data_IF_766209013101
#
_entry.id   IF_766209013101
#
_cell.length_a   1.000
_cell.length_b   1.000
_cell.length_c   1.000
_cell.angle_alpha   90.00
_cell.angle_beta   90.00
_cell.angle_gamma   90.00
#
_symmetry.space_group_name_H-M   'P 1'
#
loop_
_entity.id
_entity.type
_entity.pdbx_description
1 polymer ?
#
# COMPACT_ATOMS: atom_id res chain seq x y z
N UNK A 1 -0.85 -17.82 -33.77
CA UNK A 1 -0.05 -17.28 -34.71
C UNK A 1 1.42 -17.52 -34.74
N UNK A 2 1.48 -19.31 -33.94
CA UNK A 2 2.87 -20.08 -34.05
C UNK A 2 3.55 -19.50 -32.96
N UNK A 3 3.37 -18.31 -32.27
CA UNK A 3 4.15 -17.91 -31.17
C UNK A 3 4.31 -18.23 -29.86
N UNK A 4 5.26 -18.53 -29.01
CA UNK A 4 5.08 -18.87 -27.70
C UNK A 4 4.18 -18.22 -27.04
N UNK A 5 3.12 -18.72 -26.04
CA UNK A 5 2.37 -18.14 -25.18
C UNK A 5 2.81 -16.27 -24.41
N UNK A 6 4.19 -16.92 -23.80
CA UNK A 6 4.96 -15.88 -22.85
C UNK A 6 5.39 -14.63 -23.72
N UNK A 7 5.90 -14.88 -25.15
CA UNK A 7 6.29 -14.09 -26.10
C UNK A 7 4.78 -13.49 -26.39
N UNK A 8 3.60 -14.02 -26.74
CA UNK A 8 2.70 -13.36 -27.06
C UNK A 8 1.72 -12.38 -26.24
N UNK A 9 1.95 -13.07 -24.99
CA UNK A 9 1.06 -12.16 -24.45
C UNK A 9 2.09 -11.28 -23.54
N UNK A 10 3.10 -11.21 -23.10
CA UNK A 10 4.03 -9.91 -23.09
C UNK A 10 4.13 -8.87 -23.90
N UNK A 11 4.18 -9.22 -25.59
CA UNK A 11 4.76 -8.42 -26.86
C UNK A 11 3.42 -7.55 -26.80
N UNK A 12 2.16 -7.87 -26.43
CA UNK A 12 0.77 -7.68 -26.61
C UNK A 12 0.84 -6.62 -25.40
N UNK A 13 0.90 -7.15 -24.38
CA UNK A 13 1.19 -6.14 -23.03
C UNK A 13 2.07 -4.68 -23.07
N UNK A 14 3.33 -4.74 -23.67
CA UNK A 14 4.33 -4.06 -23.71
C UNK A 14 4.05 -3.07 -25.12
N UNK A 15 3.11 -3.40 -25.99
CA UNK A 15 3.07 -2.84 -27.20
C UNK A 15 1.48 -1.63 -26.64
N UNK A 16 0.56 -2.23 -25.86
CA UNK A 16 -0.70 -1.87 -25.59
C UNK A 16 -0.43 -0.32 -24.76
N UNK A 17 0.75 -0.44 -23.39
CA UNK A 17 1.33 0.45 -22.92
C UNK A 17 2.54 1.43 -23.71
N UNK A 18 2.90 1.34 -24.61
CA UNK A 18 3.83 1.62 -25.46
C UNK A 18 2.58 2.73 -26.40
N UNK A 19 1.87 2.51 -27.13
CA UNK A 19 0.50 3.20 -27.90
C UNK A 19 0.18 4.11 -26.84
N UNK A 20 0.17 4.00 -25.63
CA UNK A 20 -0.05 4.90 -24.40
C UNK A 20 0.94 5.95 -23.97
N UNK A 21 2.26 5.44 -24.25
CA UNK A 21 3.43 6.08 -24.23
C UNK A 21 3.65 7.15 -25.13
N UNK A 22 3.42 6.63 -26.58
CA UNK A 22 3.40 7.52 -27.63
C UNK A 22 2.42 8.79 -27.75
N UNK A 23 1.06 8.22 -27.19
CA UNK A 23 -0.11 9.25 -27.04
C UNK A 23 0.25 10.24 -25.69
N UNK A 24 0.76 9.78 -24.86
CA UNK A 24 1.43 11.24 -23.64
C UNK A 24 2.62 11.63 -24.23
N UNK A 25 3.01 11.70 -25.15
CA UNK A 25 4.43 11.95 -25.74
C UNK A 25 4.52 13.84 -25.80
N UNK A 26 5.03 14.41 -25.26
CA UNK A 26 5.44 16.06 -24.95
C UNK A 26 4.59 16.61 -23.65
N UNK A 27 4.29 15.52 -23.12
CA UNK A 27 3.78 16.07 -22.14
C UNK A 27 4.50 16.44 -20.80
N UNK A 28 5.12 17.34 -20.30
CA UNK A 28 6.18 17.60 -18.76
C UNK A 28 5.90 17.09 -18.13
N UNK A 29 4.47 16.62 -17.59
CA UNK A 29 4.19 16.30 -16.38
C UNK A 29 3.78 14.50 -15.99
N UNK A 30 4.15 13.92 -17.07
CA UNK A 30 4.77 12.38 -16.87
C UNK A 30 5.80 11.94 -16.01
N UNK A 31 5.87 11.85 -15.12
CA UNK A 31 7.15 11.07 -14.21
C UNK A 31 7.78 9.99 -14.80
N UNK A 32 6.52 8.91 -15.35
CA UNK A 32 7.63 7.50 -15.35
C UNK A 32 6.22 6.46 -15.72
N UNK A 33 6.58 5.17 -15.26
CA UNK A 33 5.33 4.16 -16.01
C UNK A 33 5.86 2.89 -15.00
N UNK A 34 5.35 2.40 -14.30
CA UNK A 34 4.84 0.89 -13.96
C UNK A 34 4.67 -0.18 -15.04
N UNK A 35 5.70 -1.04 -14.12
CA UNK A 35 5.80 -2.47 -14.73
C UNK A 35 4.94 -3.32 -14.89
N UNK A 36 4.00 -3.56 -13.50
CA UNK A 36 2.90 -3.57 -13.56
C UNK A 36 2.27 -3.77 -11.94
N UNK A 37 0.81 -3.53 -11.92
CA UNK A 37 0.62 -3.56 -10.93
C UNK A 37 0.40 -5.13 -9.63
N UNK A 38 0.60 -5.06 -8.77
CA UNK A 38 0.65 -6.02 -8.01
C UNK A 38 0.84 -7.20 -8.74
N UNK A 39 2.11 -7.86 -9.60
CA UNK A 39 2.13 -9.00 -10.09
C UNK A 39 2.47 -10.00 -9.24
N UNK A 40 1.60 -10.79 -9.91
CA UNK A 40 1.62 -12.58 -9.56
C UNK A 40 2.78 -13.42 -9.82
N UNK A 41 2.78 -14.51 -9.15
CA UNK A 41 3.90 -15.19 -9.93
C UNK A 41 3.04 -16.71 -9.72
N UNK A 42 1.91 -16.18 -10.15
CA UNK A 42 1.32 -17.83 -10.05
C UNK A 42 1.48 -18.79 -9.14
N UNK A 43 1.68 -19.88 -10.09
CA UNK A 43 2.43 -21.41 -9.92
C UNK A 43 3.90 -21.38 -9.40
N UNK A 44 4.74 -20.00 -9.94
CA UNK A 44 6.17 -20.33 -10.07
C UNK A 44 6.75 -20.32 -8.77
N UNK A 45 7.73 -21.02 -8.65
CA UNK A 45 8.40 -21.31 -7.24
C UNK A 45 7.57 -21.70 -6.33
N UNK A 46 6.34 -22.43 -6.77
CA UNK A 46 5.64 -23.14 -5.67
C UNK A 46 5.75 -24.67 -5.24
N UNK A 47 6.31 -24.82 -4.45
CA UNK A 47 7.31 -25.95 -3.72
C UNK A 47 6.52 -27.10 -3.32
N UNK A 48 4.76 -26.95 -2.96
CA UNK A 48 4.28 -28.16 -3.10
C UNK A 48 2.73 -28.05 -3.52
N UNK A 49 2.42 -28.25 -4.67
CA UNK A 49 1.15 -27.85 -5.22
C UNK A 49 -0.01 -28.54 -4.54
N UNK A 50 0.23 -29.37 -3.47
CA UNK A 50 -0.60 -30.08 -2.87
C UNK A 50 -1.22 -29.20 -1.47
N UNK A 51 -0.16 -27.71 -1.46
CA UNK A 51 -0.26 -26.83 -0.43
C UNK A 51 -1.22 -25.79 -0.77
N UNK A 52 -1.76 -24.76 -0.19
CA UNK A 52 -2.30 -23.96 -0.23
C UNK A 52 -1.65 -22.58 0.49
N UNK A 53 -0.63 -22.07 -0.59
CA UNK A 53 0.28 -20.96 -0.35
C UNK A 53 -0.18 -19.66 -0.62
N UNK A 54 0.74 -18.15 0.16
CA UNK A 54 0.84 -17.22 -0.21
C UNK A 54 -0.80 -16.48 0.48
N UNK A 55 -1.66 -15.32 0.26
CA UNK A 55 -2.56 -14.53 1.52
C UNK A 55 -3.88 -15.62 0.86
N UNK A 56 -4.68 -16.00 1.61
CA UNK A 56 -5.98 -16.58 1.44
C UNK A 56 -7.10 -16.44 2.01
N UNK A 57 -8.10 -15.67 1.01
CA UNK A 57 -9.69 -15.05 1.41
C UNK A 57 -10.41 -15.24 0.82
N UNK A 58 -11.62 -15.94 1.11
CA UNK A 58 -12.77 -16.83 0.86
C UNK A 58 -11.74 -18.43 0.50
N UNK A 59 -12.62 -18.90 -0.80
CA UNK A 59 -12.06 -20.07 -1.76
C UNK A 59 -10.68 -19.98 -2.16
N UNK A 60 -9.95 -21.10 -1.32
CA UNK A 60 -8.01 -21.12 -1.44
C UNK A 60 -8.10 -22.50 -2.19
N UNK A 61 -8.26 -22.64 -2.74
CA UNK A 61 -7.92 -24.24 -3.74
C UNK A 61 -6.74 -24.30 -3.84
N UNK A 62 -6.26 -25.66 -3.34
CA UNK A 62 -4.30 -25.58 -3.43
C UNK A 62 -4.51 -25.72 -4.88
N UNK A 63 -3.25 -25.30 -5.35
CA UNK A 63 -2.67 -24.98 -7.04
C UNK A 63 -3.15 -26.61 -7.64
N UNK A 64 -3.23 -27.77 -7.44
CA UNK A 64 -3.56 -29.29 -7.48
C UNK A 64 -5.26 -28.97 -7.74
N UNK A 65 -6.12 -29.04 -6.89
CA UNK A 65 -7.23 -28.74 -6.65
C UNK A 65 -7.84 -27.46 -7.72
N UNK A 66 -7.26 -26.90 -8.10
CA UNK A 66 -7.50 -25.67 -8.97
C UNK A 66 -7.51 -26.01 -10.26
N UNK A 67 -6.51 -26.98 -11.12
CA UNK A 67 -6.04 -27.80 -11.90
C UNK A 67 -7.42 -28.68 -12.04
N UNK A 68 -7.69 -29.77 -11.22
CA UNK A 68 -8.76 -30.80 -11.00
C UNK A 68 -9.74 -29.93 -11.26
N UNK A 69 -10.00 -28.98 -10.56
CA UNK A 69 -11.74 -28.07 -10.46
C UNK A 69 -11.55 -27.68 -12.07
N UNK A 70 -10.64 -26.93 -12.89
CA UNK A 70 -10.45 -26.49 -14.35
C UNK A 70 -11.14 -27.93 -15.49
N UNK A 71 -10.68 -29.04 -14.95
CA UNK A 71 -11.13 -30.37 -15.15
C UNK A 71 -12.87 -30.56 -15.19
N UNK A 72 -13.17 -29.93 -14.69
CA UNK A 72 -14.70 -30.28 -14.09
C UNK A 72 -15.18 -30.79 -12.71
N UNK A 73 -14.09 -31.53 -12.22
CA UNK A 73 -13.78 -32.63 -11.36
C UNK A 73 -14.17 -31.54 -9.70
N UNK A 74 -15.27 -32.44 -8.68
CA UNK A 74 -15.49 -31.61 -7.58
C UNK A 74 -14.24 -31.74 -6.86
N UNK A 75 -13.82 -30.72 -5.75
CA UNK A 75 -12.57 -30.84 -5.16
C UNK A 75 -13.30 -30.63 -3.94
N UNK A 76 -12.51 -30.96 -2.67
CA UNK A 76 -12.90 -29.96 -1.23
C UNK A 76 -12.40 -28.87 -0.49
N UNK A 77 -12.44 -27.68 -1.20
CA UNK A 77 -11.54 -26.45 -1.21
C UNK A 77 -11.80 -26.01 0.29
N UNK A 78 -11.18 -25.37 0.96
CA UNK A 78 -10.55 -24.60 2.20
C UNK A 78 -11.06 -23.22 2.11
N UNK A 79 -12.02 -22.84 2.49
CA UNK A 79 -12.42 -21.18 2.91
C UNK A 79 -12.17 -20.75 3.72
N UNK A 80 -11.33 -19.85 3.97
CA UNK A 80 -10.63 -18.72 4.58
C UNK A 80 -11.15 -17.22 4.89
N UNK A 81 -10.68 -16.68 5.90
CA UNK A 81 -11.84 -15.59 6.19
C UNK A 81 -10.55 -14.30 6.60
N UNK A 82 -10.71 -13.69 6.36
CA UNK A 82 -9.57 -12.18 6.52
C UNK A 82 -9.75 -11.87 7.72
N UNK A 83 -10.56 -12.49 8.71
CA UNK A 83 -10.24 -12.20 10.13
C UNK A 83 -8.73 -12.39 11.28
N UNK A 84 -8.42 -11.57 12.10
CA UNK A 84 -7.15 -11.67 12.56
C UNK A 84 -6.93 -13.36 13.18
N UNK A 85 -8.40 -13.74 13.88
CA UNK A 85 -8.52 -14.89 14.24
C UNK A 85 -7.94 -16.26 13.11
N UNK A 86 -8.68 -16.19 12.44
CA UNK A 86 -8.05 -17.48 11.42
C UNK A 86 -6.94 -17.13 11.01
N UNK A 87 -6.38 -15.87 10.62
CA UNK A 87 -4.83 -16.00 10.12
C UNK A 87 -4.14 -16.22 11.28
N UNK A 88 -4.08 -15.79 12.73
CA UNK A 88 -3.45 -16.51 13.64
C UNK A 88 -3.19 -18.19 13.36
N UNK A 89 -5.10 -18.61 13.68
CA UNK A 89 -4.84 -19.86 13.79
C UNK A 89 -4.22 -20.83 12.64
N UNK A 90 -4.31 -20.10 11.35
CA UNK A 90 -3.36 -20.43 10.18
C UNK A 90 -4.38 -22.04 9.90
N UNK A 91 -5.68 -21.76 10.30
CA UNK A 91 -6.64 -22.81 9.75
C UNK A 91 -7.78 -22.45 9.08
N UNK A 92 -8.17 -22.78 8.02
CA UNK A 92 -9.44 -22.63 7.41
C UNK A 92 -10.63 -22.65 8.40
N UNK A 93 -11.60 -21.52 7.62
CA UNK A 93 -12.64 -21.15 8.47
C UNK A 93 -13.76 -22.61 8.33
N UNK A 94 -13.37 -23.38 7.12
CA UNK A 94 -14.26 -24.78 6.69
C UNK A 94 -13.73 -25.22 5.70
N UNK A 95 -14.06 -26.13 5.43
CA UNK A 95 -13.91 -26.67 3.97
C UNK A 95 -15.18 -27.23 3.16
N UNK A 96 -15.36 -26.23 2.19
CA UNK A 96 -16.55 -26.76 1.41
C UNK A 96 -16.40 -27.76 0.01
N UNK A 97 -17.31 -28.53 -0.25
CA UNK A 97 -17.41 -29.31 -1.60
C UNK A 97 -17.75 -28.38 -2.62
N UNK A 98 -16.77 -28.06 -3.67
CA UNK A 98 -16.85 -27.29 -4.88
C UNK A 98 -17.12 -28.11 -6.12
N UNK A 99 -18.24 -28.05 -6.47
CA UNK A 99 -18.57 -29.04 -7.43
C UNK A 99 -18.63 -28.12 -9.19
N UNK A 100 -18.38 -28.43 -10.04
CA UNK A 100 -18.43 -27.32 -11.31
C UNK A 100 -19.29 -28.04 -12.35
N UNK A 101 -20.20 -29.65 -11.75
CA UNK A 101 -20.90 -30.20 -12.63
C UNK A 101 -20.27 -30.20 -13.97
N UNK A 102 -19.11 -30.96 -14.11
CA UNK A 102 -18.78 -31.21 -15.66
C UNK A 102 -18.20 -29.79 -16.38
N UNK A 103 -18.22 -28.82 -16.04
CA UNK A 103 -17.79 -27.33 -16.62
C UNK A 103 -16.46 -27.31 -16.53
N UNK A 104 -15.94 -27.39 -17.84
CA UNK A 104 -14.03 -27.14 -17.58
C UNK A 104 -14.11 -25.85 -17.98
N UNK A 105 -12.50 -25.68 -17.31
CA UNK A 105 -12.24 -24.10 -17.88
C UNK A 105 -11.45 -24.33 -19.18
N UNK A 106 -11.34 -25.15 -19.59
CA UNK A 106 -10.76 -25.57 -20.59
C UNK A 106 -11.63 -25.71 -22.06
N UNK A 107 -11.45 -24.54 -23.17
CA UNK A 107 -11.85 -25.38 -24.78
C UNK A 107 -12.34 -26.36 -25.19
N UNK A 108 -13.45 -26.92 -25.88
CA UNK A 108 -13.70 -28.27 -26.06
C UNK A 108 -12.69 -28.49 -27.25
N UNK A 109 -12.19 -29.99 -26.74
CA UNK A 109 -11.24 -30.77 -27.38
C UNK A 109 -10.01 -30.64 -26.86
N UNK A 110 -9.23 -29.41 -26.05
CA UNK A 110 -8.69 -28.91 -25.18
C UNK A 110 -8.32 -29.41 -24.06
N UNK A 111 -7.28 -30.13 -23.90
CA UNK A 111 -6.82 -30.76 -22.69
C UNK A 111 -6.05 -29.81 -21.09
N UNK A 112 -6.19 -30.04 -20.17
CA UNK A 112 -5.18 -29.52 -18.93
C UNK A 112 -4.32 -29.50 -19.12
N UNK A 113 -3.01 -28.14 -19.91
CA UNK A 113 -1.66 -28.35 -19.91
C UNK A 113 -1.11 -28.86 -19.13
N UNK A 114 -1.40 -28.59 -18.00
CA UNK A 114 -0.45 -29.35 -16.80
C UNK A 114 -0.82 -31.04 -16.68
N UNK A 115 -1.89 -31.46 -16.74
CA UNK A 115 -2.12 -32.67 -17.10
C UNK A 115 -1.00 -33.12 -18.52
N UNK A 116 -1.21 -32.21 -19.82
CA UNK A 116 -0.33 -32.88 -21.01
C UNK A 116 1.17 -33.10 -20.34
N UNK A 117 1.92 -32.29 -19.50
CA UNK A 117 2.77 -32.07 -19.36
C UNK A 117 3.27 -33.24 -17.77
N UNK A 118 2.48 -33.96 -17.32
CA UNK A 118 2.24 -34.84 -16.62
C UNK A 118 2.65 -34.14 -15.25
N UNK A 119 2.11 -33.33 -14.90
CA UNK A 119 2.49 -32.44 -13.85
C UNK A 119 1.19 -33.37 -12.55
N UNK A 120 -0.25 -33.78 -13.26
CA UNK A 120 -0.79 -34.95 -13.09
C UNK A 120 -1.57 -35.37 -13.76
N UNK A 121 -2.48 -36.23 -13.08
CA UNK A 121 -2.88 -37.46 -13.89
C UNK A 121 -4.12 -38.32 -13.39
N UNK A 122 -4.84 -38.82 -13.79
CA UNK A 122 -5.76 -40.02 -13.44
C UNK A 122 -4.82 -41.62 -12.52
N UNK A 123 -5.16 -42.04 -11.69
CA UNK A 123 -4.55 -43.43 -11.38
C UNK A 123 -5.66 -44.17 -12.06
N UNK A 124 -5.16 -45.45 -11.08
CA UNK A 124 -5.59 -46.53 -12.40
C UNK A 124 -7.18 -47.02 -11.96
N UNK A 125 -7.96 -46.16 -10.97
CA UNK A 125 -9.49 -46.06 -10.42
C UNK A 125 -9.87 -44.70 -11.40
N UNK A 126 -9.26 -44.42 -11.75
CA UNK A 126 -10.11 -42.57 -12.59
C UNK A 126 -9.98 -41.34 -11.64
N UNK A 127 -9.43 -41.63 -10.34
CA UNK A 127 -9.12 -40.63 -9.54
C UNK A 127 -7.73 -39.59 -9.57
N UNK A 128 -7.90 -38.16 -10.05
CA UNK A 128 -6.91 -37.47 -9.69
C UNK A 128 -5.67 -37.56 -8.78
N UNK A 129 -4.66 -37.75 -9.45
CA UNK A 129 -3.70 -38.03 -9.12
C UNK A 129 -2.45 -37.05 -9.21
N UNK A 130 -1.49 -36.63 -8.08
CA UNK A 130 -0.93 -35.41 -8.58
C UNK A 130 0.83 -36.04 -8.94
N UNK A 131 1.10 -35.91 -9.90
CA UNK A 131 2.77 -37.16 -10.11
C UNK A 131 3.92 -36.07 -9.60
N UNK A 132 4.15 -34.55 -10.10
CA UNK A 132 5.39 -34.07 -9.80
C UNK A 132 4.83 -32.90 -8.79
N UNK A 133 4.73 -32.78 -7.30
CA UNK A 133 4.51 -31.99 -6.55
C UNK A 133 4.94 -30.40 -6.28
N UNK A 134 6.58 -30.73 -6.28
CA UNK A 134 7.13 -29.65 -6.80
C UNK A 134 7.65 -28.97 -8.27
N UNK A 135 7.10 -29.27 -9.05
CA UNK A 135 7.02 -28.96 -10.47
C UNK A 135 7.41 -27.51 -10.87
N UNK A 136 7.34 -26.65 -10.24
CA UNK A 136 7.02 -25.36 -10.13
C UNK A 136 8.32 -24.60 -9.53
N UNK A 137 9.06 -25.42 -8.47
CA UNK A 137 9.98 -24.97 -7.49
C UNK A 137 10.66 -24.68 -7.89
N UNK A 138 11.54 -24.78 -9.02
CA UNK A 138 12.95 -24.44 -9.17
C UNK A 138 13.20 -23.33 -10.60
N UNK A 139 12.51 -22.86 -10.35
CA UNK A 139 12.65 -20.87 -11.11
C UNK A 139 12.22 -20.04 -10.06
N UNK A 140 13.30 -19.04 -9.98
CA UNK A 140 13.20 -18.09 -9.41
C UNK A 140 12.15 -16.57 -10.04
N UNK A 141 11.76 -16.73 -9.23
CA UNK A 141 10.33 -15.87 -10.33
C UNK A 141 11.53 -14.13 -10.45
N UNK A 142 11.91 -14.00 -9.27
CA UNK A 142 12.45 -12.02 -9.28
C UNK A 142 13.45 -12.65 -10.83
N UNK A 143 14.55 -13.32 -10.16
CA UNK A 143 15.48 -12.84 -11.58
C UNK A 143 15.44 -13.67 -12.83
N UNK A 144 14.92 -14.80 -12.92
CA UNK A 144 14.59 -15.27 -13.92
C UNK A 144 13.14 -14.92 -14.95
N UNK A 145 12.39 -14.38 -14.54
CA UNK A 145 11.16 -14.39 -14.68
C UNK A 145 10.64 -12.67 -15.05
N UNK A 146 10.61 -12.04 -13.78
CA UNK A 146 10.20 -10.18 -13.73
C UNK A 146 11.53 -9.70 -14.08
N UNK A 147 12.71 -9.92 -14.20
CA UNK A 147 13.72 -8.96 -14.30
C UNK A 147 14.03 -8.67 -15.55
N UNK A 148 13.65 -10.35 -16.89
CA UNK A 148 13.87 -10.25 -17.84
C UNK A 148 12.54 -9.55 -18.51
N UNK A 149 11.70 -9.35 -17.67
CA UNK A 149 10.42 -8.65 -17.86
C UNK A 149 10.49 -7.21 -18.09
N UNK A 150 11.03 -6.82 -16.75
CA UNK A 150 11.13 -5.58 -16.54
C UNK A 150 12.56 -4.76 -17.52
N UNK A 151 13.36 -5.26 -18.10
CA UNK A 151 14.32 -5.19 -19.02
C UNK A 151 13.49 -4.82 -20.42
N UNK A 152 12.69 -5.93 -20.87
CA UNK A 152 12.07 -5.42 -21.98
C UNK A 152 10.83 -4.65 -21.93
N UNK A 153 10.17 -3.76 -20.88
CA UNK A 153 9.91 -3.09 -20.36
C UNK A 153 10.31 -1.86 -20.78
N UNK A 154 11.63 -1.69 -19.60
CA UNK A 154 12.19 -0.53 -19.94
C UNK A 154 12.77 -0.25 -21.22
N UNK A 155 13.55 -0.95 -22.32
CA UNK A 155 13.77 -1.17 -23.46
C UNK A 155 12.98 -0.09 -24.03
N UNK A 156 11.15 -0.79 -23.85
CA UNK A 156 10.66 -0.28 -25.47
C UNK A 156 9.82 0.84 -24.35
N UNK A 157 9.64 1.51 -23.13
CA UNK A 157 9.00 3.07 -22.95
C UNK A 157 10.26 3.61 -23.05
N UNK A 158 11.53 3.75 -22.34
CA UNK A 158 12.40 4.52 -22.93
C UNK A 158 12.93 4.34 -24.74
N UNK A 159 12.61 3.93 -25.19
CA UNK A 159 12.86 4.20 -27.00
C UNK A 159 12.03 5.37 -27.13
N UNK A 160 10.68 5.57 -26.57
CA UNK A 160 9.86 6.31 -26.87
C UNK A 160 9.62 7.78 -26.17
N UNK A 161 9.81 7.50 -24.90
CA UNK A 161 10.16 8.17 -23.37
C UNK A 161 11.67 8.47 -23.43
N UNK A 162 12.77 9.15 -23.67
CA UNK A 162 13.36 9.05 -23.21
C UNK A 162 14.30 9.13 -21.99
N UNK A 163 14.75 8.41 -20.71
CA UNK A 163 14.87 8.82 -19.46
C UNK A 163 13.57 8.72 -18.35
N UNK A 164 12.66 8.36 -18.83
CA UNK A 164 11.24 7.97 -18.25
C UNK A 164 11.77 7.27 -16.62
N UNK A 165 11.35 7.19 -15.71
CA UNK A 165 11.33 7.01 -14.03
C UNK A 165 10.48 5.65 -14.96
N UNK A 166 11.32 4.30 -14.22
CA UNK A 166 10.57 2.98 -14.30
C UNK A 166 10.15 2.43 -12.90
N UNK A 167 8.88 2.49 -12.53
CA UNK A 167 8.00 2.26 -11.37
C UNK A 167 8.51 0.57 -11.16
N UNK A 168 9.46 -0.25 -10.53
CA UNK A 168 9.32 -1.62 -10.42
C UNK A 168 8.87 -1.90 -8.98
N UNK A 169 7.74 -3.07 -9.12
CA UNK A 169 7.40 -3.42 -8.17
C UNK A 169 7.10 -4.92 -8.42
N UNK A 170 7.37 -5.95 -7.09
CA UNK A 170 7.44 -7.08 -6.95
C UNK A 170 6.08 -7.93 -6.10
N UNK A 171 5.99 -9.11 -5.90
CA UNK A 171 4.38 -9.45 -5.27
C UNK A 171 4.41 -8.72 -3.99
N UNK A 172 3.82 -8.66 -3.47
CA UNK A 172 3.71 -8.24 -1.91
C UNK A 172 4.80 -9.06 -0.90
N UNK A 173 5.99 -7.73 -0.62
CA UNK A 173 7.07 -8.97 0.30
C UNK A 173 6.59 -9.21 1.46
N UNK A 174 5.39 -8.70 2.59
CA UNK A 174 5.16 -8.93 3.79
C UNK A 174 4.15 -10.49 3.76
N UNK A 175 3.75 -10.73 2.68
CA UNK A 175 3.04 -11.86 1.87
C UNK A 175 3.66 -12.93 1.56
N UNK A 176 4.72 -12.71 1.05
CA UNK A 176 5.95 -13.10 -0.02
C UNK A 176 6.87 -13.98 0.54
N UNK A 177 7.18 -15.05 -0.13
CA UNK A 177 8.97 -15.38 0.59
C UNK A 177 9.58 -15.57 -0.46
N UNK A 178 9.49 -14.37 -1.73
CA UNK A 178 9.80 -14.46 -2.58
C UNK A 178 11.26 -13.38 -2.18
N UNK A 179 12.09 -13.46 -2.88
CA UNK A 179 13.50 -12.48 -2.92
C UNK A 179 13.45 -11.65 -4.09
N UNK A 180 13.71 -10.11 -3.28
CA UNK A 180 13.87 -9.28 -4.46
C UNK A 180 14.60 -9.12 -5.17
N UNK A 181 14.79 -9.42 -6.32
CA UNK A 181 16.25 -9.50 -7.13
C UNK A 181 17.40 -8.58 -7.03
N UNK A 182 17.78 -8.50 -7.52
CA UNK A 182 19.59 -7.22 -8.14
C UNK A 182 19.10 -6.87 -8.61
N UNK A 183 18.62 -5.31 -9.43
CA UNK A 183 18.28 -4.90 -9.98
C UNK A 183 19.77 -3.66 -10.17
N UNK A 184 20.28 -3.71 -11.57
CA UNK A 184 21.54 -2.94 -11.61
C UNK A 184 20.69 -1.46 -12.23
N UNK A 185 21.56 -0.41 -12.61
CA UNK A 185 21.27 0.63 -13.10
C UNK A 185 21.35 0.38 -14.89
N UNK A 186 21.95 -0.64 -15.35
CA UNK A 186 21.72 -1.05 -16.58
C UNK A 186 21.36 -1.98 -16.88
N UNK A 187 20.36 -2.87 -16.26
CA UNK A 187 18.94 -3.41 -16.22
C UNK A 187 18.00 -2.45 -16.57
N UNK A 188 17.94 -1.25 -14.78
CA UNK A 188 16.95 -1.05 -15.19
C UNK A 188 17.06 0.65 -15.15
N UNK A 189 17.31 1.07 -16.23
CA UNK A 189 18.16 2.75 -16.35
C UNK A 189 16.69 3.61 -15.45
N UNK A 190 17.21 4.48 -14.76
CA UNK A 190 15.75 5.06 -13.69
C UNK A 190 14.69 4.35 -13.31
N UNK A 191 15.21 3.60 -12.71
CA UNK A 191 14.26 2.66 -11.79
C UNK A 191 13.65 3.51 -10.48
N UNK A 192 12.87 2.92 -9.70
CA UNK A 192 12.31 3.65 -8.83
C UNK A 192 11.60 2.18 -8.08
N UNK A 193 12.06 2.42 -6.54
CA UNK A 193 11.28 0.97 -6.04
C UNK A 193 9.84 1.88 -5.46
N UNK A 194 8.93 0.92 -6.33
CA UNK A 194 7.35 0.76 -6.17
C UNK A 194 6.59 0.46 -5.58
N UNK A 195 7.24 -0.39 -4.43
CA UNK A 195 6.85 -1.36 -3.95
C UNK A 195 5.39 -0.81 -2.89
N UNK A 196 4.12 -1.93 -2.65
CA UNK A 196 3.51 -0.85 -1.73
C UNK A 196 3.72 -1.15 -0.07
N UNK A 197 2.28 -0.56 0.65
CA UNK A 197 2.86 -0.84 1.64
C UNK A 197 1.26 -0.61 2.70
N UNK A 198 0.70 -1.09 3.64
CA UNK A 198 -0.65 -1.00 4.17
C UNK A 198 -0.22 -1.31 5.42
N UNK A 199 -0.56 -1.01 6.81
CA UNK A 199 -0.98 -1.71 7.67
C UNK A 199 -2.41 -2.66 7.76
N UNK A 200 -1.81 -3.54 7.64
CA UNK A 200 -2.26 -4.98 7.69
C UNK A 200 -3.97 -5.18 8.32
N UNK A 201 -3.16 -5.08 9.53
CA UNK A 201 -4.41 -5.28 10.60
C UNK A 201 -5.34 -4.29 10.68
N UNK A 202 -5.08 -3.13 10.25
CA UNK A 202 -6.71 -2.23 10.24
C UNK A 202 -7.14 -2.08 8.45
N UNK A 203 -6.55 -2.89 8.04
CA UNK A 203 -6.65 -3.08 6.59
C UNK A 203 -7.72 -4.25 6.41
N UNK A 204 -7.53 -4.86 6.70
CA UNK A 204 -8.06 -6.69 7.29
C UNK A 204 -9.61 -6.43 8.07
N UNK A 205 -9.10 -6.15 9.48
CA UNK A 205 -10.12 -5.67 10.16
C UNK A 205 -11.47 -4.71 10.06
N UNK A 206 -10.72 -3.40 9.10
CA UNK A 206 -11.74 -2.33 8.79
C UNK A 206 -11.74 -2.08 10.37
N UNK A 207 -10.56 -1.57 11.08
CA UNK A 207 -10.89 -1.21 12.27
C UNK A 207 -9.41 -0.35 12.77
N UNK A 208 -9.81 0.86 13.25
CA UNK A 208 -8.24 1.25 13.95
C UNK A 208 -7.82 1.00 15.45
N UNK A 209 -6.69 0.50 15.66
CA UNK A 209 -6.28 0.50 17.37
C UNK A 209 -5.12 0.80 17.28
N UNK A 210 -4.96 2.15 17.90
CA UNK A 210 -3.74 2.88 18.03
C UNK A 210 -2.96 2.56 19.58
N UNK A 211 -3.31 1.46 19.66
CA UNK A 211 -2.52 0.67 20.74
C UNK A 211 -1.98 -0.65 20.17
N UNK A 212 -2.43 -1.44 19.29
CA UNK A 212 -2.09 -2.82 19.27
C UNK A 212 -2.14 -2.77 16.98
N UNK A 213 -1.15 -3.86 17.02
CA UNK A 213 -1.01 -4.43 15.57
C UNK A 213 -0.26 -5.61 15.61
N UNK A 214 -0.29 -6.53 14.40
CA UNK A 214 0.58 -7.75 14.48
C UNK A 214 1.75 -7.19 13.85
N UNK A 215 2.98 -7.58 13.64
CA UNK A 215 4.02 -8.14 12.42
C UNK A 215 3.72 -9.37 11.89
N UNK A 216 3.19 -9.54 10.19
CA UNK A 216 2.81 -10.24 9.82
C UNK A 216 3.79 -11.43 9.36
N UNK A 217 5.32 -10.82 9.60
CA UNK A 217 6.26 -11.32 8.81
C UNK A 217 6.84 -12.67 10.02
N UNK A 218 6.62 -11.72 11.08
CA UNK A 218 7.05 -12.95 12.13
C UNK A 218 5.89 -13.39 13.62
N UNK A 219 4.48 -13.02 13.38
CA UNK A 219 3.35 -13.36 13.74
C UNK A 219 3.54 -12.61 15.50
N UNK A 220 4.19 -11.66 15.29
CA UNK A 220 4.39 -11.49 16.96
C UNK A 220 3.28 -10.09 17.08
N UNK A 221 2.88 -10.12 18.09
CA UNK A 221 1.55 -9.23 18.62
C UNK A 221 2.16 -7.64 19.18
N UNK A 222 2.33 -6.80 19.21
CA UNK A 222 2.76 -5.75 19.30
C UNK A 222 1.55 -4.68 19.98
N UNK A 223 2.31 -4.09 20.79
CA UNK A 223 1.10 -3.27 21.90
C UNK A 223 1.71 -2.29 22.57
N UNK A 224 0.76 -0.54 22.63
CA UNK A 224 1.77 0.20 22.65
C UNK A 224 1.55 1.04 21.74
N UNK A 225 1.81 2.42 21.63
CA UNK A 225 1.21 3.19 20.51
C UNK A 225 2.83 3.48 19.71
N UNK A 226 3.84 3.51 21.25
CA UNK A 226 5.08 3.73 20.51
C UNK A 226 5.66 2.64 19.79
N UNK A 227 5.51 1.46 20.62
CA UNK A 227 5.96 0.07 19.32
C UNK A 227 5.52 -0.34 18.19
N UNK A 228 3.74 0.00 18.16
CA UNK A 228 3.32 0.20 17.02
C UNK A 228 3.72 0.87 15.50
N UNK A 229 4.53 2.54 16.06
CA UNK A 229 4.72 2.99 15.53
C UNK A 229 6.29 2.61 15.21
N UNK A 230 6.96 2.30 16.00
CA UNK A 230 8.09 1.66 16.21
C UNK A 230 7.97 0.12 14.56
N UNK A 231 7.43 -0.70 14.84
CA UNK A 231 6.86 -1.22 14.42
C UNK A 231 6.87 -1.04 12.56
N UNK A 232 5.92 -0.32 12.45
CA UNK A 232 5.39 0.19 10.92
C UNK A 232 6.85 0.95 10.22
N UNK A 233 7.25 1.94 11.28
CA UNK A 233 8.69 2.62 10.88
C UNK A 233 9.83 1.60 10.01
N UNK A 234 9.47 0.56 11.02
CA UNK A 234 10.89 -0.68 10.41
C UNK A 234 10.52 -1.07 9.19
N UNK A 235 8.92 -1.57 8.85
CA UNK A 235 8.52 -2.11 7.61
C UNK A 235 8.60 -0.76 6.55
N UNK A 236 8.36 -0.22 6.73
CA UNK A 236 8.60 0.81 5.42
C UNK A 236 10.39 0.99 5.31
N UNK A 237 11.07 1.35 6.11
CA UNK A 237 12.14 1.13 6.26
C UNK A 237 13.09 -0.23 5.53
N UNK A 238 12.35 -1.35 5.77
CA UNK A 238 12.41 -2.52 5.08
C UNK A 238 12.16 -2.21 3.20
N UNK A 239 10.83 -2.02 3.38
CA UNK A 239 10.28 -1.84 1.76
C UNK A 239 11.27 -0.38 0.60
N UNK A 240 11.88 0.50 1.91
CA UNK A 240 12.61 1.63 1.38
C UNK A 240 14.42 1.13 1.03
N UNK A 241 14.32 -0.11 1.70
CA UNK A 241 15.56 -1.27 1.47
C UNK A 241 16.13 -1.52 0.47
N UNK A 242 14.96 -1.96 -0.37
CA UNK A 242 14.89 -2.41 -2.16
C UNK A 242 15.73 -1.31 -2.81
N UNK A 243 15.18 -0.44 -2.62
CA UNK A 243 15.39 0.51 -3.24
C UNK A 243 17.38 1.04 -3.19
N UNK A 244 17.43 0.93 -1.54
CA UNK A 244 18.75 1.41 -1.80
C UNK A 244 20.09 0.05 -1.96
N UNK A 245 19.41 -0.85 -1.52
CA UNK A 245 20.21 -2.12 -1.40
C UNK A 245 20.07 -3.72 -2.82
N UNK A 246 18.92 -3.24 -3.13
CA UNK A 246 18.68 -4.02 -4.26
C UNK A 246 18.40 -3.46 -5.90
N UNK A 247 18.51 -1.80 -5.79
CA UNK A 247 17.98 -1.20 -6.70
C UNK A 247 19.37 -0.17 -7.41
N UNK A 248 20.40 -0.96 -6.73
CA UNK A 248 21.95 0.41 -7.09
C UNK A 248 21.10 2.16 -6.55
N UNK A 249 20.75 1.76 -5.53
CA UNK A 249 20.63 3.45 -4.67
C UNK A 249 19.26 3.99 -5.47
N UNK A 250 18.24 3.18 -6.42
CA UNK A 250 16.92 3.60 -6.38
C UNK A 250 16.58 4.44 -5.49
N UNK A 251 15.61 5.77 -5.82
CA UNK A 251 14.57 6.23 -4.98
C UNK A 251 13.00 5.09 -4.80
N UNK A 252 12.46 5.43 -3.72
CA UNK A 252 11.29 4.60 -3.55
C UNK A 252 10.27 5.73 -3.47
N UNK A 253 9.15 4.93 -3.67
CA UNK A 253 7.97 5.57 -3.98
C UNK A 253 7.00 4.62 -3.61
N UNK A 254 6.57 4.56 -1.94
CA UNK A 254 5.23 3.66 -1.74
C UNK A 254 4.47 3.75 -2.97
N UNK A 255 3.96 2.70 -3.74
CA UNK A 255 3.18 3.02 -4.72
C UNK A 255 1.68 3.06 -4.67
N UNK A 256 1.36 2.40 -3.23
CA UNK A 256 0.28 2.54 -2.92
C UNK A 256 0.06 2.43 -1.33
N UNK A 257 -0.85 2.91 -0.37
CA UNK A 257 -0.93 2.67 0.97
C UNK A 257 -1.80 3.63 1.54
N UNK A 258 -2.40 3.28 2.35
CA UNK A 258 -4.10 3.71 2.78
C UNK A 258 -4.63 3.37 3.97
N UNK A 259 -5.96 3.25 4.02
CA UNK A 259 -6.80 3.17 5.21
C UNK A 259 -8.21 2.76 4.59
N UNK A 260 -9.05 1.81 5.54
CA UNK A 260 -10.34 1.38 4.97
C UNK A 260 -11.22 2.84 5.51
N UNK A 261 -11.83 3.30 5.17
CA UNK A 261 -13.12 4.29 5.13
C UNK A 261 -14.46 3.85 6.16
N UNK A 262 -14.70 2.34 5.26
CA UNK A 262 -15.64 1.62 6.07
C UNK A 262 -15.53 0.89 7.30
N UNK A 263 -14.73 2.02 7.82
CA UNK A 263 -14.10 1.05 9.57
C UNK A 263 -15.15 1.26 10.90
N UNK A 264 -14.93 0.51 11.48
CA UNK A 264 -15.86 0.57 12.58
C UNK A 264 -17.29 0.26 12.46
N UNK A 265 -17.30 -0.16 11.21
CA UNK A 265 -19.25 -0.93 10.89
C UNK A 265 -19.59 0.28 9.95
N UNK A 266 -18.69 0.95 9.18
CA UNK A 266 -19.04 2.34 8.37
C UNK A 266 -19.41 3.19 9.68
N UNK A 267 -19.44 3.85 10.53
CA UNK A 267 -20.31 4.39 11.88
C UNK A 267 -19.92 6.21 11.07
N UNK A 268 -18.83 6.19 10.46
CA UNK A 268 -19.35 7.85 10.23
C UNK A 268 -19.72 8.04 8.89
N UNK A 269 -20.16 7.14 8.29
CA UNK A 269 -21.37 7.48 7.15
C UNK A 269 -22.45 7.91 7.85
N UNK A 270 -22.69 7.64 9.16
CA UNK A 270 -23.94 8.28 9.85
C UNK A 270 -23.52 9.56 10.59
N UNK A 271 -22.61 9.47 11.15
CA UNK A 271 -22.33 10.52 12.10
C UNK A 271 -21.34 11.84 11.33
N UNK A 272 -20.82 11.67 10.35
CA UNK A 272 -20.20 12.48 9.62
C UNK A 272 -18.69 12.46 10.27
N UNK A 273 -18.45 11.80 11.42
CA UNK A 273 -17.49 11.66 12.29
C UNK A 273 -16.49 10.93 12.30
N UNK A 274 -15.11 11.35 11.47
CA UNK A 274 -14.01 10.65 10.54
C UNK A 274 -13.05 10.68 11.36
N UNK A 275 -13.16 10.54 12.95
CA UNK A 275 -11.77 11.24 13.55
C UNK A 275 -10.94 10.10 13.99
N UNK A 276 -11.45 8.51 13.86
CA UNK A 276 -10.96 7.71 13.58
C UNK A 276 -10.06 7.17 12.67
N UNK A 277 -10.73 7.45 10.95
CA UNK A 277 -10.13 7.48 9.96
C UNK A 277 -9.05 8.56 9.95
N UNK A 278 -9.20 9.91 10.27
CA UNK A 278 -7.93 10.81 11.11
C UNK A 278 -6.96 10.12 11.23
N UNK A 279 -7.03 9.74 12.93
CA UNK A 279 -5.98 8.82 13.37
C UNK A 279 -5.53 7.74 13.07
N UNK A 280 -5.85 6.90 11.82
CA UNK A 280 -5.06 5.73 11.26
C UNK A 280 -4.25 6.55 9.94
N UNK A 281 -4.94 7.54 9.00
CA UNK A 281 -4.35 8.18 8.46
C UNK A 281 -2.91 8.61 8.87
N UNK A 282 -3.00 9.06 10.30
CA UNK A 282 -2.24 10.63 10.93
C UNK A 282 -1.10 8.80 11.20
N UNK A 283 -1.84 8.24 11.53
CA UNK A 283 -0.34 7.17 11.95
C UNK A 283 0.33 6.51 10.65
N UNK A 284 -0.51 6.46 9.44
CA UNK A 284 0.11 6.05 8.33
C UNK A 284 1.42 6.82 7.62
N UNK A 285 0.53 7.92 7.57
CA UNK A 285 1.15 8.84 7.04
C UNK A 285 2.48 9.67 7.80
N UNK A 286 2.36 9.64 8.81
CA UNK A 286 3.66 9.91 10.23
C UNK A 286 4.47 9.06 9.94
N UNK A 287 4.37 7.74 9.64
CA UNK A 287 5.56 6.91 9.44
C UNK A 287 6.07 6.84 8.18
N UNK A 288 5.46 7.36 7.26
CA UNK A 288 5.90 7.82 5.81
C UNK A 288 6.74 8.96 5.67
N UNK A 289 6.96 9.77 6.48
CA UNK A 289 7.59 10.95 6.64
C UNK A 289 8.68 10.56 7.38
N UNK A 290 8.40 9.85 8.46
CA UNK A 290 9.46 9.61 9.58
C UNK A 290 10.98 8.94 8.50
N UNK A 291 10.46 8.45 7.22
CA UNK A 291 11.30 7.69 6.53
C UNK A 291 11.56 8.53 5.07
N UNK A 292 11.10 9.96 4.93
CA UNK A 292 11.04 10.63 3.84
C UNK A 292 11.01 9.85 2.67
N UNK A 293 10.19 9.03 2.67
CA UNK A 293 9.16 8.71 1.47
C UNK A 293 8.16 9.25 1.24
N UNK A 294 7.70 9.46 -0.35
CA UNK A 294 6.94 9.24 -1.78
C UNK A 294 5.82 8.74 -1.41
N UNK A 295 4.87 8.41 -1.58
CA UNK A 295 3.92 7.92 -1.59
C UNK A 295 2.65 8.23 -2.63
N UNK A 296 1.38 7.05 -2.78
CA UNK A 296 0.79 7.59 -3.38
C UNK A 296 -0.44 6.74 -2.72
N UNK A 297 -1.53 7.85 -1.96
CA UNK A 297 -2.79 7.11 -1.49
C UNK A 297 -3.83 6.46 -2.20
N UNK A 298 -3.84 5.44 -1.41
CA UNK A 298 -5.15 4.43 -2.43
C UNK A 298 -6.27 4.69 -1.63
N UNK A 299 -7.31 5.46 -2.07
CA UNK A 299 -7.26 6.28 -3.53
C UNK A 299 -8.16 7.11 -3.81
N UNK A 300 -8.30 7.82 -5.18
CA UNK A 300 -9.04 9.28 -4.87
C UNK A 300 -10.41 8.47 -6.53
N UNK A 301 -11.02 8.06 -5.92
CA UNK A 301 -12.32 7.49 -6.60
C UNK A 301 -13.67 8.59 -6.52
N UNK A 302 -14.06 9.20 -7.69
CA UNK A 302 -14.46 10.41 -7.93
C UNK A 302 -15.87 9.99 -7.74
N UNK A 303 -16.58 8.58 -8.24
CA UNK A 303 -17.92 7.96 -8.16
C UNK A 303 -17.97 6.69 -6.79
N UNK A 304 -17.24 6.97 -5.61
CA UNK A 304 -16.94 6.50 -4.43
C UNK A 304 -18.35 6.76 -4.33
N UNK A 305 -19.00 4.99 -3.15
CA UNK A 305 -20.21 5.43 -3.05
C UNK A 305 -19.89 4.76 -1.39
N UNK A 306 -21.27 5.06 -0.38
CA UNK A 306 -21.24 4.65 1.05
C UNK A 306 -21.10 2.82 1.10
N UNK A 307 -21.90 2.65 -0.03
CA UNK A 307 -22.51 1.29 -0.16
C UNK A 307 -21.33 0.45 -0.32
N UNK A 308 -20.92 0.53 -1.86
CA UNK A 308 -20.02 -0.28 -2.80
C UNK A 308 -18.57 0.04 -2.65
N UNK A 309 -17.95 1.31 -1.80
CA UNK A 309 -16.92 1.69 -1.98
C UNK A 309 -16.52 2.07 -3.61
N UNK A 310 -15.58 1.89 -4.11
CA UNK A 310 -15.36 2.08 -5.61
C UNK A 310 -15.74 1.84 -6.46
N UNK A 311 -17.10 0.77 -6.88
CA UNK A 311 -17.56 0.54 -7.34
C UNK A 311 -17.05 -0.76 -8.52
N UNK A 312 -15.88 -1.31 -8.10
CA UNK A 312 -15.02 -2.24 -9.06
C UNK A 312 -14.85 -3.69 -8.49
N UNK A 313 -14.29 -3.20 -6.88
CA UNK A 313 -14.32 -5.03 -6.27
C UNK A 313 -14.83 -4.55 -4.68
N UNK A 314 -15.60 -3.22 -4.49
CA UNK A 314 -16.22 -2.94 -3.27
C UNK A 314 -15.23 -2.51 -2.41
N UNK A 315 -13.63 -2.18 -2.49
CA UNK A 315 -13.11 -1.73 -1.99
C UNK A 315 -13.48 -0.07 -1.22
N UNK A 316 -13.44 0.23 -0.47
CA UNK A 316 -13.36 1.21 0.27
C UNK A 316 -12.29 2.47 1.15
N UNK A 317 -11.21 2.31 0.21
CA UNK A 317 -10.43 3.08 0.36
C UNK A 317 -10.32 4.39 -0.03
N UNK A 318 -11.04 5.46 -0.79
CA UNK A 318 -11.09 6.22 -1.18
C UNK A 318 -11.20 7.38 -0.53
N UNK A 319 -10.22 8.73 -0.43
CA UNK A 319 -10.32 10.06 0.36
C UNK A 319 -11.44 10.53 0.26
N UNK A 320 -12.21 10.53 -0.85
CA UNK A 320 -13.17 11.43 -1.49
C UNK A 320 -14.55 10.53 -1.72
N UNK A 321 -15.85 10.85 -1.08
CA UNK A 321 -16.58 10.17 -1.64
C UNK A 321 -18.32 11.30 -2.06
N UNK A 322 -19.37 11.19 -2.84
CA UNK A 322 -19.94 12.32 -3.09
C UNK A 322 -21.55 11.99 -2.24
N UNK A 323 -21.61 10.69 -1.54
CA UNK A 323 -22.54 11.05 0.02
C UNK A 323 -21.99 11.36 0.63
N UNK A 324 -20.18 11.48 0.72
CA UNK A 324 -19.72 12.09 2.28
C UNK A 324 -20.47 14.01 1.90
N UNK A 325 -20.21 14.20 1.02
CA UNK A 325 -20.47 15.65 0.39
C UNK A 325 -22.25 15.82 0.71
N UNK A 326 -22.79 14.88 0.36
CA UNK A 326 -24.56 15.11 0.63
C UNK A 326 -24.71 15.25 2.24
N UNK A 327 -24.09 14.06 2.91
CA UNK A 327 -24.10 13.75 4.26
C UNK A 327 -23.43 15.56 4.84
N UNK A 328 -22.67 15.34 4.83
CA UNK A 328 -22.02 17.01 5.20
C UNK A 328 -23.03 18.39 4.90
N UNK A 329 -23.10 18.33 3.65
CA UNK A 329 -24.22 19.45 3.34
C UNK A 329 -25.68 19.25 3.76
N UNK A 330 -26.01 18.27 3.89
CA UNK A 330 -27.49 18.00 5.04
C UNK A 330 -27.30 18.43 6.41
N UNK A 331 -25.75 18.43 7.16
CA UNK A 331 -25.63 18.84 8.49
C UNK A 331 -25.50 20.10 8.47
N UNK A 332 -24.64 20.51 7.49
CA UNK A 332 -23.91 22.35 7.66
C UNK A 332 -24.96 23.07 7.03
N UNK A 333 -25.79 22.73 6.19
CA UNK A 333 -26.01 23.98 5.26
C UNK A 333 -25.68 24.08 3.94
N UNK A 334 -24.43 24.61 3.99
CA UNK A 334 -23.77 24.94 3.43
C UNK A 334 -22.46 24.35 2.53
N UNK A 335 -22.74 24.49 1.07
CA UNK A 335 -21.52 23.71 0.22
C UNK A 335 -20.10 24.52 0.32
N UNK A 336 -19.13 23.31 0.86
CA UNK A 336 -17.64 23.97 0.81
C UNK A 336 -16.88 22.70 -0.43
N UNK A 337 -15.68 23.20 -0.63
CA UNK A 337 -14.95 22.71 -1.97
C UNK A 337 -14.48 21.31 -0.81
N UNK A 338 -14.49 21.00 0.39
CA UNK A 338 -13.93 20.15 0.74
C UNK A 338 -14.71 19.08 1.29
N UNK A 339 -16.05 19.20 1.21
CA UNK A 339 -17.02 18.71 1.55
C UNK A 339 -17.22 16.86 1.28
N UNK A 340 -16.67 17.12 0.13
CA UNK A 340 -16.51 15.17 -0.23
C UNK A 340 -15.79 14.31 0.45
N UNK A 341 -14.46 15.25 1.19
CA UNK A 341 -13.24 14.52 1.91
C UNK A 341 -13.73 13.92 2.92
N UNK A 342 -12.90 12.75 2.95
CA UNK A 342 -13.25 11.57 4.14
C UNK A 342 -11.97 11.68 5.35
N UNK A 343 -12.23 12.34 6.20
CA UNK A 343 -10.93 12.57 6.91
C UNK A 343 -9.95 13.70 6.65
N UNK A 344 -10.18 14.71 5.85
CA UNK A 344 -9.64 15.30 5.50
C UNK A 344 -8.02 15.73 6.16
N UNK A 345 -8.03 16.16 7.37
CA UNK A 345 -7.06 16.29 8.32
C UNK A 345 -6.11 15.44 9.03
N UNK A 346 -6.14 14.20 8.28
CA UNK A 346 -5.24 13.14 8.49
C UNK A 346 -4.39 13.21 6.80
N UNK A 347 -4.67 13.66 5.79
CA UNK A 347 -4.27 13.50 4.70
C UNK A 347 -3.49 14.75 3.93
N UNK A 348 -4.32 15.71 4.03
CA UNK A 348 -4.21 17.15 4.11
C UNK A 348 -3.12 17.66 5.09
N UNK A 349 -1.45 17.58 4.90
CA UNK A 349 -0.51 17.76 5.33
C UNK A 349 0.52 18.92 4.86
N UNK A 350 1.20 19.79 6.11
CA UNK A 350 1.77 20.81 5.26
C UNK A 350 3.27 19.35 5.06
N UNK A 351 3.89 19.86 3.93
CA UNK A 351 5.22 19.40 3.47
C UNK A 351 6.08 20.07 2.24
N UNK A 352 7.11 19.77 2.13
CA UNK A 352 8.10 20.74 1.02
C UNK A 352 7.76 19.59 -0.05
N UNK A 353 7.13 20.28 -1.20
CA UNK A 353 6.96 19.96 -2.11
C UNK A 353 8.43 20.29 -3.57
N UNK A 354 8.97 20.99 -3.07
CA UNK A 354 9.95 20.81 -4.04
C UNK A 354 11.22 21.76 -2.93
N UNK A 355 12.40 20.81 -2.88
CA UNK A 355 13.85 20.98 -1.50
C UNK A 355 15.08 21.56 -2.56
N UNK A 356 15.38 23.20 -2.32
CA UNK A 356 16.40 23.31 -2.83
C UNK A 356 17.80 22.61 -2.26
N UNK A 357 17.72 21.20 -2.47
CA UNK A 357 19.15 20.62 -1.24
C UNK A 357 18.54 19.29 -1.20
N UNK A 358 19.55 18.51 -0.53
CA UNK A 358 19.00 16.84 0.16
C UNK A 358 18.06 17.02 1.51
N UNK A 359 17.06 16.49 1.85
CA UNK A 359 16.47 16.60 3.41
C UNK A 359 17.01 15.33 4.01
N UNK A 360 17.03 15.99 5.29
CA UNK A 360 17.17 15.09 6.25
C UNK A 360 16.16 14.77 7.00
N UNK A 361 15.07 15.45 7.49
CA UNK A 361 13.84 16.01 8.02
C UNK A 361 12.46 16.35 7.33
N UNK A 362 11.47 15.61 7.27
CA UNK A 362 10.28 16.51 6.58
C UNK A 362 8.97 15.65 7.21
N UNK A 363 8.48 16.27 8.11
CA UNK A 363 7.57 15.48 9.38
C UNK A 363 6.75 16.26 9.90
N UNK A 364 5.14 16.01 9.62
CA UNK A 364 4.16 17.35 10.45
C UNK A 364 3.91 15.75 11.49
N UNK A 365 3.40 16.83 12.59
CA UNK A 365 2.81 16.55 13.89
C UNK A 365 1.45 17.05 14.04
N UNK A 366 0.27 16.12 13.63
CA UNK A 366 -1.26 16.44 14.01
C UNK A 366 -1.55 17.02 15.34
N UNK A 367 -1.07 16.44 15.99
CA UNK A 367 -1.25 17.14 17.13
C UNK A 367 -0.82 18.37 17.64
N UNK A 368 -0.31 18.82 17.25
CA UNK A 368 0.43 20.21 17.74
C UNK A 368 0.37 21.51 16.34
N UNK A 369 0.07 20.35 15.15
CA UNK A 369 0.41 20.81 13.98
C UNK A 369 1.56 21.78 13.46
N UNK A 370 2.41 21.04 13.92
CA UNK A 370 4.17 21.88 13.39
C UNK A 370 4.71 20.92 12.34
N UNK A 371 5.43 21.57 11.69
CA UNK A 371 5.38 21.09 9.96
C UNK A 371 6.99 20.97 10.71
N UNK A 372 7.94 20.00 10.63
CA UNK A 372 10.23 20.56 10.32
C UNK A 372 10.46 20.22 8.88
N UNK A 373 10.87 20.89 8.14
CA UNK A 373 11.89 20.98 7.37
C UNK A 373 13.59 21.05 7.92
N UNK A 374 14.30 20.15 7.60
CA UNK A 374 15.47 19.86 7.73
C UNK A 374 16.59 19.94 6.36
N UNK A 375 17.23 20.49 5.77
CA UNK A 375 17.79 19.83 4.75
C UNK A 375 19.15 20.60 4.22
N UNK A 376 19.93 19.78 3.16
CA UNK A 376 21.32 20.72 3.19
C UNK A 376 21.50 20.77 1.97
N UNK A 377 22.36 21.78 1.64
CA UNK A 377 22.59 22.29 0.47
C UNK A 377 24.30 22.23 -0.38
N UNK A 378 24.89 21.19 0.80
CA UNK A 378 26.45 21.21 1.02
C UNK A 378 26.63 20.63 -0.84
N UNK A 379 25.66 19.88 -1.50
CA UNK A 379 25.80 18.81 -2.52
C UNK A 379 25.47 19.42 -3.96
N UNK A 380 24.50 20.48 -3.46
CA UNK A 380 23.12 20.53 -4.67
C UNK A 380 22.82 22.05 -4.31
N UNK A 381 23.54 23.22 -5.26
CA UNK A 381 22.92 24.45 -4.96
C UNK A 381 21.76 24.86 -5.99
N UNK A 382 20.31 25.21 -5.58
CA UNK A 382 19.56 25.65 -6.92
C UNK A 382 19.00 26.85 -6.77
N UNK A 383 18.72 27.52 -7.98
CA UNK A 383 18.70 28.99 -7.77
C UNK A 383 17.19 29.31 -7.32
N UNK A 384 16.23 27.74 -7.27
CA UNK A 384 15.40 27.79 -7.48
C UNK A 384 15.07 27.67 -5.94
N UNK A 385 14.18 28.86 -4.96
CA UNK A 385 13.64 28.55 -3.89
C UNK A 385 12.83 26.96 -3.29
N UNK A 386 13.29 26.33 -1.85
CA UNK A 386 11.97 25.46 -1.56
C UNK A 386 10.86 25.70 -0.89
N UNK A 387 10.13 24.67 -1.72
CA UNK A 387 8.66 25.25 -2.07
C UNK A 387 7.65 24.19 -0.60
N UNK A 388 6.96 24.91 -0.34
CA UNK A 388 6.33 24.27 1.06
C UNK A 388 5.09 24.42 1.12
N UNK A 389 3.84 23.73 0.78
CA UNK A 389 2.83 23.00 0.83
C UNK A 389 1.68 23.72 2.28
N UNK A 390 1.14 24.46 2.29
CA UNK A 390 0.24 24.80 3.67
C UNK A 390 -1.01 24.77 3.83
N UNK A 391 -1.80 23.72 4.04
CA UNK A 391 -3.28 23.57 4.07
C UNK A 391 -3.97 24.20 4.82
N UNK A 392 -5.16 25.28 4.77
CA UNK A 392 -5.77 25.76 6.29
C UNK A 392 -6.27 24.67 7.05
N UNK A 393 -7.03 23.86 6.66
CA UNK A 393 -7.74 23.14 7.19
C UNK A 393 -6.05 22.66 8.57
N UNK A 394 -5.38 22.91 8.35
CA UNK A 394 -4.29 22.64 9.47
C UNK A 394 -4.16 24.05 10.65
N UNK A 395 -4.88 24.91 9.92
CA UNK A 395 -4.29 26.07 10.72
C UNK A 395 -5.69 27.08 10.45
N UNK A 396 -7.05 26.84 11.34
CA UNK A 396 -7.60 27.79 10.94
C UNK A 396 -8.00 29.15 11.86
N UNK A 397 -6.76 29.37 12.60
CA UNK A 397 -6.19 30.49 13.55
C UNK A 397 -5.03 31.05 12.82
N UNK A 398 -5.10 30.45 11.60
CA UNK A 398 -3.49 31.01 10.71
C UNK A 398 -2.30 29.86 11.43
N UNK A 399 -1.25 30.84 10.69
CA UNK A 399 -0.10 29.93 10.87
C UNK A 399 1.25 30.98 10.98
N UNK A 400 2.18 30.50 11.49
CA UNK A 400 3.67 31.41 12.14
C UNK A 400 4.60 30.39 11.22
N UNK A 401 5.82 31.25 10.22
CA UNK A 401 6.55 30.33 9.55
C UNK A 401 8.04 31.38 10.42
N UNK A 402 9.23 30.02 10.77
CA UNK A 402 10.20 30.92 11.04
C UNK A 402 11.89 29.77 10.06
N UNK A 403 12.66 30.40 9.78
CA UNK A 403 13.81 29.54 9.37
C UNK A 403 14.74 29.61 9.95
N UNK A 404 16.25 28.97 10.30
CA UNK A 404 17.48 29.38 10.60
C UNK A 404 18.06 30.47 9.74
N UNK A 405 17.66 30.40 8.62
CA UNK A 405 18.41 31.35 7.78
C UNK A 405 17.47 31.70 6.49
N UNK A 406 18.45 32.93 5.46
CA UNK A 406 17.15 33.15 4.16
C UNK A 406 15.78 34.23 5.02
N UNK A 407 14.92 33.69 3.86
CA UNK A 407 13.59 34.57 3.62
C UNK A 407 12.79 33.79 2.86
N UNK A 408 11.09 34.25 3.33
CA UNK A 408 10.29 33.58 2.48
C UNK A 408 9.45 34.45 1.58
N UNK A 409 8.91 34.27 0.82
CA UNK A 409 7.06 34.85 0.56
C UNK A 409 6.74 33.41 0.35
N UNK A 410 5.49 34.17 0.38
CA UNK A 410 3.99 33.39 0.59
C UNK A 410 2.80 33.62 -0.99
N UNK A 411 3.00 32.39 -1.58
CA UNK A 411 2.16 32.48 -2.81
C UNK A 411 0.89 32.07 -2.15
N UNK A 412 -0.19 32.74 -2.20
CA UNK A 412 -1.55 32.34 -1.93
C UNK A 412 -2.68 31.70 -2.95
N UNK A 413 -3.15 30.36 -2.39
CA UNK A 413 -4.35 30.15 -3.19
C UNK A 413 -5.73 29.84 -2.30
N UNK A 414 -6.64 29.10 -3.31
CA UNK A 414 -7.77 28.59 -2.64
C UNK A 414 -7.52 27.52 -1.43
N UNK A 415 -7.83 27.74 0.11
CA UNK A 415 -7.49 27.02 0.91
C UNK A 415 -6.27 26.38 1.18
N UNK A 416 -5.18 26.63 0.87
CA UNK A 416 -4.04 26.65 1.18
C UNK A 416 -2.93 27.85 0.43
N UNK A 417 -1.64 27.58 1.26
CA UNK A 417 -0.44 28.63 0.94
C UNK A 417 0.26 27.78 0.05
N UNK A 418 1.56 28.36 -0.82
CA UNK A 418 2.88 28.18 -0.78
C UNK A 418 3.77 28.99 -0.27
N UNK A 419 4.84 28.35 0.46
CA UNK A 419 5.92 29.42 1.33
C UNK A 419 7.29 28.84 0.21
N UNK A 420 7.65 29.63 0.34
CA UNK A 420 8.79 29.51 -0.57
C UNK A 420 10.04 30.51 0.27
N UNK A 421 10.93 29.47 0.45
CA UNK A 421 12.13 29.66 1.18
C UNK A 421 13.44 29.70 0.22
N UNK A 422 13.83 31.12 0.46
CA UNK A 422 15.32 31.59 -0.43
C UNK A 422 16.12 31.02 0.92
N UNK A 423 16.79 30.38 0.56
CA UNK A 423 18.36 30.31 1.82
C UNK A 423 19.11 31.40 1.45
N UNK A 424 19.94 31.32 2.42
CA UNK A 424 21.43 32.02 2.43
C UNK A 424 22.16 31.48 1.88
N UNK A 425 22.85 31.42 0.23
CA UNK A 425 24.00 30.75 -0.24
C UNK A 425 25.10 30.15 1.12
N UNK A 426 25.39 31.27 1.89
CA UNK A 426 26.65 31.18 2.92
C UNK A 426 26.51 30.11 3.70
N UNK A 427 25.15 29.51 3.84
CA UNK A 427 24.96 28.53 4.66
C UNK A 427 24.80 27.25 4.39
N UNK A 428 24.63 25.94 4.87
CA UNK A 428 24.72 24.83 4.32
C UNK A 428 23.53 23.76 4.83
N UNK A 429 22.92 24.52 5.87
CA UNK A 429 22.22 23.45 6.59
C UNK A 429 21.64 24.55 7.17
N UNK A 430 20.12 24.16 6.45
CA UNK A 430 18.88 25.03 6.70
C UNK A 430 17.66 24.09 7.69
N UNK A 431 16.52 25.20 8.26
CA UNK A 431 15.48 24.32 9.01
C UNK A 431 14.78 25.43 9.36
N UNK A 432 13.28 24.73 8.47
CA UNK A 432 11.90 25.56 8.87
C UNK A 432 10.86 24.93 9.06
N UNK A 433 9.98 25.69 10.13
CA UNK A 433 9.01 25.09 10.61
C UNK A 433 7.92 26.41 10.26
N UNK A 434 6.85 25.27 10.40
CA UNK A 434 5.31 25.81 10.01
C UNK A 434 4.44 25.67 11.19
N UNK A 435 4.16 26.54 12.18
CA UNK A 435 3.69 26.13 13.58
C UNK A 435 2.19 27.34 13.01
N UNK A 436 0.90 26.40 14.28
CA UNK A 436 -0.08 27.36 14.74
C UNK A 436 0.51 28.81 15.05
N UNK A 437 0.14 29.47 14.82
CA UNK A 437 -0.48 31.43 15.41
C UNK A 437 -1.02 31.28 17.24
N UNK A 438 -1.85 29.71 17.17
CA UNK A 438 -2.32 29.90 18.75
C UNK A 438 -2.23 28.31 18.86
N UNK A 439 -1.88 27.60 19.92
CA UNK A 439 -2.03 26.31 20.18
C UNK A 439 -3.52 26.17 20.00
N UNK A 440 -3.44 24.80 19.01
CA UNK A 440 -4.33 23.15 18.81
C UNK A 440 -5.34 22.90 20.23
N UNK A 441 -6.53 23.30 20.68
CA UNK A 441 -7.02 22.84 21.60
C UNK A 441 -7.19 20.99 21.08
N UNK A 442 -6.43 20.81 22.41
CA UNK A 442 -6.19 19.15 22.69
C UNK A 442 -7.13 18.43 22.53
N UNK A 443 -7.99 17.95 21.41
CA UNK A 443 -8.86 16.96 21.46
C UNK A 443 -8.28 15.90 20.22
N UNK A 444 -7.86 15.18 20.35
CA UNK A 444 -7.39 14.12 19.24
C UNK A 444 -6.97 12.42 20.13
N UNK A 445 -7.34 12.35 21.31
CA UNK A 445 -6.89 11.25 22.27
C UNK A 445 -7.64 10.76 22.76
N UNK A 446 -7.99 9.38 22.64
CA UNK A 446 -9.15 8.65 23.10
C UNK A 446 -8.42 7.70 24.33
N UNK A 447 -8.56 8.36 25.47
CA UNK A 447 -7.36 7.50 26.17
C UNK A 447 -7.88 6.38 26.72
N UNK A 448 -6.86 5.12 26.07
CA UNK A 448 -6.44 3.85 25.81
C UNK A 448 -6.97 3.35 27.37
N UNK A 449 -6.30 4.21 28.51
CA UNK A 449 -6.82 3.80 29.67
C UNK A 449 -7.62 2.82 30.08
N UNK A 450 -9.24 2.76 30.11
CA UNK A 450 -10.37 1.76 29.95
C UNK A 450 -9.82 0.90 29.38
N UNK A 451 -9.35 0.52 28.33
CA UNK A 451 -9.01 -0.81 27.62
C UNK A 451 -8.01 -1.36 28.31
N UNK A 452 -6.83 -0.64 28.67
CA UNK A 452 -5.82 -1.29 29.50
C UNK A 452 -6.29 -2.06 30.73
N UNK A 453 -7.34 -1.20 31.20
CA UNK A 453 -7.94 -1.59 32.40
C UNK A 453 -8.53 -3.29 32.25
N UNK A 454 -9.37 -3.11 31.31
CA UNK A 454 -10.29 -4.03 30.68
C UNK A 454 -9.32 -5.42 30.34
N UNK A 455 -8.43 -5.11 29.63
CA UNK A 455 -7.16 -6.30 29.16
C UNK A 455 -6.88 -6.82 30.89
N UNK A 456 -6.21 -6.03 31.38
CA UNK A 456 -5.28 -6.51 32.80
C UNK A 456 -6.06 -7.13 33.48
N UNK A 457 -7.85 -6.82 34.03
CA UNK A 457 -8.81 -7.49 34.44
C UNK A 457 -9.39 -8.84 33.63
N UNK A 458 -8.89 -8.57 32.32
CA UNK A 458 -9.38 -10.28 31.59
C UNK A 458 -8.22 -11.46 31.58
N UNK A 459 -7.10 -10.65 31.65
CA UNK A 459 -5.69 -11.88 32.24
C UNK A 459 -5.42 -11.75 33.56
N UNK A 460 -6.28 -11.33 34.16
CA UNK A 460 -5.72 -11.61 35.62
C UNK A 460 -7.18 -12.68 36.00
N UNK A 461 -8.42 -12.48 35.79
CA UNK A 461 -9.58 -12.98 35.82
C UNK A 461 -9.45 -14.80 35.95
N UNK A 462 -8.55 -15.13 35.12
CA UNK A 462 -8.38 -16.46 35.49
C UNK A 462 -7.80 -16.68 36.82
N UNK A 463 -6.86 -16.07 36.88
CA UNK A 463 -5.88 -16.19 37.77
C UNK A 463 -6.50 -16.48 39.38
N UNK A 464 -7.37 -15.60 39.29
CA UNK A 464 -8.42 -14.88 40.48
C UNK A 464 -9.45 -15.81 40.59
N UNK A 465 -10.08 -16.27 39.55
CA UNK A 465 -11.05 -17.53 39.80
C UNK A 465 -9.99 -18.88 40.31
N UNK A 466 -9.31 -18.92 39.76
CA UNK A 466 -8.21 -20.09 40.36
C UNK A 466 -7.81 -19.60 41.74
N UNK A 467 -7.70 -18.67 42.75
CA UNK A 467 -7.17 -18.24 43.96
C UNK A 467 -8.38 -18.40 44.92
N UNK A 468 -9.57 -18.06 44.34
CA UNK A 468 -11.27 -18.19 44.71
C UNK A 468 -11.35 -19.56 44.75
N UNK A 469 -11.10 -20.72 44.66
CA UNK A 469 -11.46 -22.43 44.60
C UNK A 469 -10.47 -22.70 45.53
N UNK A 470 -9.89 -22.26 46.46
CA UNK A 470 -9.10 -23.05 47.22
C UNK A 470 -9.72 -22.75 48.91
#
# INVERSE_FOLDING_TARGET
DGVQIQEYLQSHYLNALAALAEALQGLPNIAGFGTMNEPSNGYICVKDLAKSEGFRNGYAPTPFEGMVLGEGIAQDVEVWSAGLMAMMRGKPARVENVDPKGVRAWKQGVDCLWKEAGVWGFDANGKPQLFKPDYFADVDFGNECFLPFAKRFTARMQSIFPKTMIFAEMPPADLSSLEFPQITSKDVPCAVNAMHWYDLVTLFTTTWRSYFTMDFATGKLVFGNAALRKLHQKQLAHTASFGRAKMGNAPTLIGETGIPYNMNDARAYVSGDFSAQVEAMDNTISNLESQLLSFTLWNYTADNSHKYGDLWNLEDLSISSPDSEALVRRISGVRRRDDSARGLRGFARPHARKIAGVPSQSEFVLATAEYVLEYSSETFESPVPTEIFVPYVQYPSGYRITASDGHFTIEKHEGYDVVKHQHDSKVHKHRVMVAPTKPIPGKFGHSNLPVYVALAVALASPYLEAYSRK
#
